data_IF_374739266133
#
_entry.id   IF_374739266133
#
_cell.length_a   1.000
_cell.length_b   1.000
_cell.length_c   1.000
_cell.angle_alpha   90.00
_cell.angle_beta   90.00
_cell.angle_gamma   90.00
#
_symmetry.space_group_name_H-M   'P 1'
#
loop_
_entity.id
_entity.type
_entity.pdbx_description
1 polymer ?
#
# COMPACT_ATOMS: atom_id res chain seq x y z
N UNK A 1 -52.22 -29.04 27.77
CA UNK A 1 -51.36 -28.13 27.12
C UNK A 1 -50.22 -27.29 28.65
N UNK A 2 -48.81 -27.58 28.86
CA UNK A 2 -48.50 -26.81 29.81
C UNK A 2 -47.44 -25.29 29.25
N UNK A 3 -47.87 -24.03 29.85
CA UNK A 3 -47.54 -23.20 29.34
C UNK A 3 -46.00 -23.06 29.58
N UNK A 4 -45.26 -23.93 30.02
CA UNK A 4 -43.95 -24.35 30.18
C UNK A 4 -43.24 -24.15 29.13
N UNK A 5 -43.98 -25.09 27.69
CA UNK A 5 -42.90 -25.82 26.52
C UNK A 5 -43.34 -24.45 25.60
N UNK A 6 -43.40 -23.14 25.83
CA UNK A 6 -43.97 -22.22 25.04
C UNK A 6 -42.65 -21.31 24.56
N UNK A 7 -42.19 -21.57 25.96
CA UNK A 7 -41.30 -20.26 26.54
C UNK A 7 -39.77 -20.28 26.30
N UNK A 8 -39.27 -21.90 25.66
CA UNK A 8 -38.33 -22.58 25.62
C UNK A 8 -37.99 -22.07 23.69
N UNK A 9 -39.01 -22.35 23.39
CA UNK A 9 -38.94 -22.22 21.59
C UNK A 9 -38.52 -20.82 21.27
N UNK A 10 -39.15 -19.79 22.25
CA UNK A 10 -39.06 -18.32 21.89
C UNK A 10 -37.11 -17.66 21.89
N UNK A 11 -36.86 -18.63 22.67
CA UNK A 11 -35.15 -18.53 23.14
C UNK A 11 -33.93 -18.70 21.85
N UNK A 12 -34.65 -19.92 21.10
CA UNK A 12 -33.39 -20.14 20.13
C UNK A 12 -33.69 -19.60 18.94
N UNK A 13 -34.81 -18.53 18.76
CA UNK A 13 -34.53 -17.66 17.63
C UNK A 13 -34.32 -16.11 17.34
N UNK A 14 -33.50 -15.90 18.76
CA UNK A 14 -32.71 -14.96 18.46
C UNK A 14 -31.21 -14.93 18.33
N UNK A 15 -30.37 -16.31 18.51
CA UNK A 15 -29.19 -16.03 18.40
C UNK A 15 -28.27 -16.47 16.69
N UNK A 16 -29.67 -16.52 16.18
CA UNK A 16 -29.46 -16.32 14.34
C UNK A 16 -29.21 -14.96 13.75
N UNK A 17 -29.61 -13.63 14.52
CA UNK A 17 -29.41 -12.49 13.77
C UNK A 17 -28.16 -11.77 13.82
N UNK A 18 -27.24 -12.59 15.03
CA UNK A 18 -26.33 -11.98 15.32
C UNK A 18 -24.99 -12.18 14.69
N UNK A 19 -25.05 -13.17 13.54
CA UNK A 19 -23.93 -13.76 12.76
C UNK A 19 -23.69 -12.92 11.41
N UNK A 20 -24.47 -11.69 11.10
CA UNK A 20 -24.12 -11.00 9.96
C UNK A 20 -22.89 -10.18 10.38
N UNK A 21 -21.80 -10.14 10.87
CA UNK A 21 -20.81 -9.28 11.33
C UNK A 21 -20.32 -8.66 10.02
N UNK A 22 -20.42 -7.24 10.98
CA UNK A 22 -19.27 -6.33 9.38
C UNK A 22 -17.32 -7.22 9.41
N UNK A 23 -17.04 -7.23 8.54
CA UNK A 23 -16.08 -7.40 7.99
C UNK A 23 -14.81 -6.83 8.80
N UNK A 24 -14.18 -7.03 9.90
CA UNK A 24 -13.15 -6.72 10.28
C UNK A 24 -11.76 -6.11 8.98
N UNK A 25 -10.61 -5.31 9.72
CA UNK A 25 -9.70 -4.92 8.63
C UNK A 25 -9.12 -6.27 8.02
N UNK A 26 -9.23 -5.91 7.09
CA UNK A 26 -8.32 -7.38 5.96
C UNK A 26 -6.56 -6.57 5.92
N UNK A 27 -5.96 -7.21 6.03
CA UNK A 27 -4.09 -7.05 6.61
C UNK A 27 -3.52 -7.65 4.99
N UNK A 28 -2.89 -7.10 4.61
CA UNK A 28 -2.09 -6.98 3.35
C UNK A 28 -1.29 -6.26 3.01
N UNK A 29 -0.87 -5.91 1.64
CA UNK A 29 -0.32 -5.51 1.34
C UNK A 29 -0.80 -4.90 -0.16
N UNK A 30 -0.49 -3.23 -0.36
CA UNK A 30 -0.77 -2.95 -1.00
C UNK A 30 0.32 -2.65 -2.26
N UNK A 31 0.23 -2.22 -3.33
CA UNK A 31 1.13 -1.50 -4.42
C UNK A 31 0.91 -0.34 -4.95
N UNK A 32 2.54 0.34 -4.39
CA UNK A 32 2.80 1.89 -5.41
C UNK A 32 3.06 1.22 -6.66
N UNK A 33 2.62 1.73 -7.93
CA UNK A 33 2.96 1.80 -8.88
C UNK A 33 3.41 3.02 -9.51
N UNK A 34 4.73 2.98 -10.13
CA UNK A 34 5.13 4.09 -10.67
C UNK A 34 4.98 3.76 -12.41
N UNK A 35 3.97 5.26 -12.86
CA UNK A 35 3.90 5.53 -14.27
C UNK A 35 5.04 6.56 -14.50
N UNK A 36 5.88 6.35 -15.16
CA UNK A 36 7.35 7.55 -15.84
C UNK A 36 7.39 7.52 -17.46
N UNK A 37 7.73 8.51 -17.70
CA UNK A 37 7.44 8.94 -19.03
C UNK A 37 9.14 8.68 -20.08
N UNK A 38 9.92 8.22 -18.83
CA UNK A 38 11.40 7.95 -19.35
C UNK A 38 11.82 6.38 -19.32
N UNK A 39 12.97 6.15 -19.27
CA UNK A 39 13.19 4.82 -19.59
C UNK A 39 15.17 4.51 -18.39
N UNK A 40 15.32 5.61 -18.17
CA UNK A 40 16.73 5.56 -17.67
C UNK A 40 16.46 6.24 -16.52
N UNK A 41 15.36 5.90 -15.40
CA UNK A 41 15.43 6.17 -14.01
C UNK A 41 16.24 5.65 -13.13
N UNK A 42 17.29 6.08 -12.33
CA UNK A 42 17.99 4.96 -11.14
C UNK A 42 17.45 4.98 -10.02
N UNK A 43 17.03 6.34 -9.67
CA UNK A 43 16.24 6.24 -8.20
C UNK A 43 15.07 7.34 -8.14
N UNK A 44 13.82 7.15 -7.25
CA UNK A 44 13.21 7.87 -7.03
C UNK A 44 12.34 7.92 -5.84
N UNK A 45 12.37 9.34 -5.46
CA UNK A 45 12.20 10.09 -3.87
C UNK A 45 10.61 10.18 -3.77
N UNK A 46 9.99 9.71 -2.78
CA UNK A 46 8.42 9.95 -2.33
C UNK A 46 8.20 9.98 -1.10
N UNK A 47 6.75 10.83 -1.23
CA UNK A 47 6.24 10.62 0.19
C UNK A 47 5.27 10.00 0.05
N UNK A 48 4.90 8.53 1.13
CA UNK A 48 3.65 7.73 1.29
C UNK A 48 2.97 8.26 2.37
N UNK A 49 2.05 8.05 2.08
CA UNK A 49 0.85 8.92 3.37
C UNK A 49 -0.18 7.79 3.13
N UNK A 50 -0.43 7.37 4.83
CA UNK A 50 -1.01 6.31 5.31
C UNK A 50 -0.26 5.22 6.15
N UNK A 51 -1.58 4.75 7.14
CA UNK A 51 -0.59 3.53 7.54
C UNK A 51 -0.46 2.56 7.30
N UNK A 52 1.03 2.47 7.90
CA UNK A 52 2.01 1.20 7.05
C UNK A 52 2.81 0.90 8.08
N UNK A 53 2.70 -1.04 7.62
CA UNK A 53 3.93 -1.62 9.01
C UNK A 53 4.78 -1.95 8.37
N UNK A 54 5.75 -1.99 6.97
CA UNK A 54 6.28 -2.38 5.85
C UNK A 54 6.38 -1.29 4.74
N UNK A 55 7.71 -1.19 4.04
CA UNK A 55 7.37 -0.96 3.26
C UNK A 55 9.00 -2.13 2.33
N UNK A 56 9.08 -2.49 1.33
CA UNK A 56 9.17 -4.04 0.55
C UNK A 56 9.84 -3.43 -1.29
N UNK A 57 10.93 -4.11 -1.26
CA UNK A 57 10.91 -4.42 -2.50
C UNK A 57 10.05 -5.40 -3.81
N UNK A 58 9.70 -5.12 -4.61
CA UNK A 58 9.13 -6.05 -5.44
C UNK A 58 10.31 -7.22 -5.68
N UNK A 59 9.62 -8.84 -5.78
CA UNK A 59 10.64 -9.68 -5.64
C UNK A 59 11.04 -9.23 -6.91
N UNK A 60 12.19 -10.36 -6.81
CA UNK A 60 13.20 -10.00 -7.99
C UNK A 60 13.54 -9.21 -8.43
N UNK A 61 13.40 -7.98 -7.89
CA UNK A 61 13.21 -6.42 -8.54
C UNK A 61 14.96 -6.17 -8.37
N UNK A 62 15.46 -6.70 -7.23
CA UNK A 62 16.45 -6.04 -6.34
C UNK A 62 16.82 -4.64 -6.05
N UNK A 63 15.73 -3.63 -5.89
CA UNK A 63 15.50 -2.38 -5.35
C UNK A 63 15.74 -2.33 -4.48
N UNK A 64 16.52 -0.99 -3.77
CA UNK A 64 17.26 -0.98 -2.87
C UNK A 64 16.24 0.33 -2.50
N UNK A 65 15.83 0.03 -0.94
CA UNK A 65 14.39 0.83 -0.62
C UNK A 65 15.50 1.29 0.92
N UNK A 66 15.59 2.98 1.10
CA UNK A 66 15.47 3.81 1.90
C UNK A 66 14.37 4.89 2.31
N UNK A 67 14.16 4.29 3.75
CA UNK A 67 12.81 4.93 4.51
C UNK A 67 13.12 5.93 5.65
N UNK A 68 12.61 6.99 6.02
CA UNK A 68 12.60 7.57 6.78
C UNK A 68 11.23 8.28 7.01
N UNK A 69 11.23 8.26 8.52
CA UNK A 69 9.81 9.47 9.12
C UNK A 69 9.42 10.66 8.54
N UNK A 70 8.11 11.01 8.00
CA UNK A 70 8.15 12.07 7.83
C UNK A 70 6.74 12.93 8.13
N UNK A 71 7.08 13.42 9.91
CA UNK A 71 5.51 13.81 10.74
C UNK A 71 4.64 12.32 10.61
N UNK A 72 3.31 12.61 11.37
CA UNK A 72 2.60 11.41 11.02
C UNK A 72 1.60 11.12 10.07
N UNK A 73 1.75 9.25 10.44
CA UNK A 73 1.70 8.56 9.05
C UNK A 73 1.93 9.04 7.34
N UNK A 74 2.99 9.63 7.52
CA UNK A 74 3.69 9.80 6.31
C UNK A 74 5.35 9.26 6.78
N UNK A 75 5.52 8.68 5.22
CA UNK A 75 7.01 7.81 5.36
C UNK A 75 7.58 8.42 3.76
N UNK A 76 9.23 9.63 3.91
CA UNK A 76 9.81 9.41 2.67
C UNK A 76 10.16 8.08 2.78
N UNK A 77 10.37 7.83 0.72
CA UNK A 77 10.86 6.59 0.77
C UNK A 77 11.62 6.75 -0.81
N UNK A 78 12.98 5.92 -1.05
CA UNK A 78 13.77 6.22 -1.60
C UNK A 78 13.77 4.94 -2.03
N UNK A 79 13.58 4.88 -3.34
CA UNK A 79 13.91 3.81 -4.05
C UNK A 79 15.16 3.44 -5.37
N UNK A 80 16.03 3.04 -5.38
CA UNK A 80 17.30 2.76 -5.79
C UNK A 80 17.05 1.37 -7.13
N UNK A 81 17.13 1.72 -7.88
CA UNK A 81 17.40 1.10 -8.91
C UNK A 81 19.10 0.01 -8.78
N UNK A 82 19.06 -0.74 -9.07
CA UNK A 82 20.42 -1.62 -8.75
C UNK A 82 21.66 -1.06 -9.92
N UNK A 83 22.95 -1.28 -9.37
CA UNK A 83 24.03 -1.01 -10.68
C UNK A 83 23.52 -1.57 -11.57
N UNK A 84 23.79 -0.21 -12.64
CA UNK A 84 23.97 -0.66 -14.10
C UNK A 84 22.38 -0.83 -14.53
N UNK A 85 21.23 -0.94 -14.13
CA UNK A 85 20.07 -1.06 -13.58
C UNK A 85 19.37 0.22 -13.38
N UNK A 86 18.24 -0.04 -13.96
CA UNK A 86 16.87 1.51 -13.77
C UNK A 86 15.65 1.01 -13.22
N UNK A 87 14.75 2.27 -12.77
CA UNK A 87 13.54 1.69 -12.47
C UNK A 87 12.31 1.80 -13.59
N UNK A 88 11.79 0.57 -13.81
CA UNK A 88 10.53 0.35 -15.12
C UNK A 88 9.35 0.49 -13.92
N UNK A 89 9.01 1.22 -15.20
CA UNK A 89 7.25 1.47 -14.74
C UNK A 89 6.39 0.37 -14.26
N UNK A 90 5.67 0.25 -13.27
CA UNK A 90 4.97 -0.76 -12.29
C UNK A 90 4.85 -0.51 -11.08
N UNK A 91 5.20 -1.85 -10.77
CA UNK A 91 5.05 -2.13 -9.39
C UNK A 91 6.76 -1.10 -8.48
N UNK A 92 6.48 -0.69 -7.84
CA UNK A 92 8.10 0.20 -7.79
C UNK A 92 8.33 -0.41 -5.95
N UNK A 93 7.73 -0.87 -5.10
CA UNK A 93 7.16 -1.45 -3.80
C UNK A 93 5.68 -2.04 -3.28
N UNK A 94 6.19 -2.32 -2.80
CA UNK A 94 5.17 -3.39 -1.66
C UNK A 94 4.85 -2.93 -0.43
N UNK A 95 3.50 -2.74 0.15
CA UNK A 95 3.46 -1.59 1.03
C UNK A 95 2.83 -2.88 2.08
N UNK A 96 3.02 -3.28 3.07
CA UNK A 96 2.36 -3.65 4.40
C UNK A 96 1.46 -2.73 4.88
N UNK A 97 0.13 -3.12 4.57
CA UNK A 97 -1.05 -2.26 5.40
C UNK A 97 -2.15 -3.15 6.39
N UNK A 98 -2.27 -2.27 7.67
CA UNK A 98 -3.63 -3.42 8.35
C UNK A 98 -4.89 -3.41 7.85
N UNK A 99 -5.09 -2.86 6.91
CA UNK A 99 -6.59 -2.40 5.79
C UNK A 99 -6.39 -2.68 4.44
N UNK A 100 -6.68 -3.26 3.61
CA UNK A 100 -5.83 -3.57 2.09
C UNK A 100 -7.32 -2.87 1.45
N UNK A 101 -8.58 -2.92 2.15
CA UNK A 101 -10.10 -1.89 1.66
C UNK A 101 -9.45 -0.64 1.59
N UNK A 102 -8.69 -0.19 2.64
CA UNK A 102 -8.71 1.40 2.56
C UNK A 102 -7.66 1.85 1.37
N UNK A 103 -7.00 1.51 0.54
CA UNK A 103 -6.46 1.49 -0.48
C UNK A 103 -6.24 2.85 -1.07
N UNK A 104 -7.46 3.75 -1.14
CA UNK A 104 -7.94 4.98 -1.25
C UNK A 104 -7.87 6.01 -0.48
N UNK A 105 -7.43 5.67 0.32
CA UNK A 105 -6.74 6.98 1.98
C UNK A 105 -5.16 6.58 1.36
N UNK A 106 -4.63 6.05 0.95
CA UNK A 106 -3.14 6.22 0.36
C UNK A 106 -2.63 7.30 -0.51
N UNK A 107 -2.28 7.73 -0.22
CA UNK A 107 -1.41 8.71 -1.64
C UNK A 107 -0.06 9.18 -1.14
N UNK A 108 0.74 8.28 -2.89
CA UNK A 108 1.97 8.45 -2.94
C UNK A 108 2.20 9.68 -3.52
N UNK A 109 2.94 10.20 -3.62
CA UNK A 109 3.66 11.79 -4.04
C UNK A 109 5.04 11.54 -4.38
N UNK A 110 5.28 11.75 -5.45
CA UNK A 110 7.33 12.18 -6.63
C UNK A 110 7.15 13.09 -5.97
N UNK A 111 8.53 13.67 -5.11
CA UNK A 111 9.70 14.49 -4.47
C UNK A 111 10.51 14.65 -5.86
N UNK A 112 11.29 13.98 -6.04
CA UNK A 112 12.55 14.02 -6.95
C UNK A 112 13.00 12.72 -7.16
N UNK A 113 13.44 12.73 -8.77
CA UNK A 113 14.29 12.00 -9.44
C UNK A 113 15.60 11.96 -9.97
N UNK A 114 16.86 10.91 -10.29
CA UNK A 114 17.39 10.49 -10.37
C UNK A 114 17.75 9.66 -11.35
N UNK A 115 18.63 10.29 -12.45
CA UNK A 115 19.07 9.22 -13.44
C UNK A 115 20.13 8.52 -13.49
N UNK A 116 20.40 7.49 -14.49
CA UNK A 116 21.45 6.37 -14.59
C UNK A 116 22.62 7.03 -14.47
N UNK A 117 22.72 8.39 -15.25
CA UNK A 117 23.68 9.14 -15.29
C UNK A 117 23.93 10.38 -13.87
N UNK A 118 22.95 10.26 -12.91
CA UNK A 118 23.20 10.59 -11.83
C UNK A 118 22.65 11.95 -11.67
N UNK A 119 21.97 12.62 -12.52
CA UNK A 119 21.24 13.76 -12.68
C UNK A 119 19.57 13.89 -12.46
N UNK A 120 19.82 14.80 -11.81
CA UNK A 120 18.52 15.25 -11.25
C UNK A 120 17.43 15.29 -12.08
N UNK A 121 16.22 14.81 -12.47
CA UNK A 121 14.99 15.48 -12.83
C UNK A 121 13.68 16.11 -12.67
N UNK A 122 13.13 16.92 -13.31
CA UNK A 122 11.57 17.15 -12.60
C UNK A 122 10.75 16.17 -12.68
N UNK A 123 10.05 16.08 -12.05
CA UNK A 123 8.67 15.14 -11.44
C UNK A 123 7.42 15.11 -12.83
N UNK A 124 7.68 16.13 -13.47
CA UNK A 124 6.19 16.45 -14.63
C UNK A 124 6.64 14.92 -15.18
N UNK A 125 5.34 14.79 -15.21
CA UNK A 125 4.95 13.74 -16.12
C UNK A 125 5.04 12.13 -15.34
N UNK A 126 5.44 12.50 -13.92
CA UNK A 126 5.63 11.19 -12.94
C UNK A 126 4.55 10.76 -12.33
N UNK A 127 3.63 9.96 -12.07
CA UNK A 127 2.94 9.28 -11.13
C UNK A 127 2.69 7.60 -10.51
N UNK A 128 2.81 8.53 -9.16
CA UNK A 128 2.70 7.30 -8.21
C UNK A 128 1.02 7.08 -7.63
N UNK A 129 0.65 5.42 -8.16
CA UNK A 129 -0.82 5.38 -7.39
C UNK A 129 -0.37 4.40 -6.22
N UNK A 130 -1.60 4.08 -5.28
CA UNK A 130 -1.36 3.07 -4.77
C UNK A 130 -2.90 2.18 -5.16
N UNK A 131 -2.48 1.40 -5.12
CA UNK A 131 -3.52 -0.12 -5.60
C UNK A 131 -3.48 -1.25 -5.15
N UNK A 132 -4.09 -2.23 -4.63
CA UNK A 132 -4.86 -3.30 -4.48
C UNK A 132 -3.76 -4.50 -5.53
N UNK A 133 -2.98 -5.13 -5.33
CA UNK A 133 -2.71 -6.18 -6.16
C UNK A 133 -3.64 -6.54 -6.71
#
# INVERSE_FOLDING_TARGET
MNPRTLVLALLCGALAAGCGGSEGPVAGELEVRLATPNTDDRAVLFLLRGAQTAVTAPSGSNYRILKAPFGTDTLRVLVIAPQGGHLTAGVLVRVAVPDTRQAASYVARPLDVATTAYAQRVVIGYQLTVVQP
#
